data_IF_796649395184
#
_entry.id   IF_796649395184
#
_cell.length_a   1.000
_cell.length_b   1.000
_cell.length_c   1.000
_cell.angle_alpha   90.00
_cell.angle_beta   90.00
_cell.angle_gamma   90.00
#
_symmetry.space_group_name_H-M   'P 1'
#
loop_
_entity.id
_entity.type
_entity.pdbx_description
1 polymer ?
#
# COMPACT_ATOMS: atom_id res chain seq x y z
N UNK A 1 25.90 13.99 5.58
CA UNK A 1 26.95 13.08 5.09
C UNK A 1 26.53 11.30 5.08
N UNK A 2 26.31 10.90 4.17
CA UNK A 2 25.59 9.51 4.61
C UNK A 2 26.58 8.63 4.44
N UNK A 3 27.05 7.47 4.36
CA UNK A 3 28.06 6.49 4.48
C UNK A 3 27.28 5.79 3.80
N UNK A 4 28.05 5.36 2.77
CA UNK A 4 27.34 4.16 1.71
C UNK A 4 27.99 2.97 1.94
N UNK A 5 26.96 2.59 2.71
CA UNK A 5 27.19 0.22 2.34
C UNK A 5 27.66 -0.21 0.88
N UNK A 6 28.94 -0.40 0.95
CA UNK A 6 29.61 -0.59 -0.38
C UNK A 6 29.38 -2.06 0.25
N UNK A 7 28.50 -3.04 -0.18
CA UNK A 7 28.22 -4.10 -0.35
C UNK A 7 29.26 -5.35 -1.74
N UNK A 8 30.08 -5.34 -1.84
CA UNK A 8 31.16 -6.07 -3.08
C UNK A 8 30.58 -7.88 -2.84
N UNK A 9 29.83 -7.66 -3.71
CA UNK A 9 29.27 -9.37 -3.84
C UNK A 9 30.49 -10.18 -4.92
N UNK A 10 30.88 -11.07 -4.27
CA UNK A 10 32.53 -11.46 -4.30
C UNK A 10 31.77 -12.79 -5.25
N UNK A 11 31.32 -12.45 -7.04
CA UNK A 11 31.37 -14.17 -7.64
C UNK A 11 32.41 -14.88 -7.86
N UNK A 12 32.25 -16.24 -7.12
CA UNK A 12 33.18 -16.95 -6.90
C UNK A 12 33.08 -17.94 -8.24
N UNK A 13 33.48 -17.53 -9.59
CA UNK A 13 33.50 -18.58 -10.80
C UNK A 13 33.91 -19.92 -10.50
N UNK A 14 33.48 -20.69 -10.09
CA UNK A 14 34.15 -22.27 -10.32
C UNK A 14 34.26 -22.31 -11.68
N UNK A 15 35.35 -22.32 -12.53
CA UNK A 15 35.61 -23.51 -13.69
C UNK A 15 36.33 -24.83 -13.50
N UNK A 16 34.70 -26.04 -13.77
CA UNK A 16 35.44 -27.46 -13.82
C UNK A 16 35.79 -26.96 -15.15
N UNK A 17 37.48 -28.07 -15.40
CA UNK A 17 37.87 -28.45 -16.73
C UNK A 17 37.18 -29.86 -16.38
N UNK A 18 36.72 -30.55 -17.77
CA UNK A 18 36.65 -32.05 -17.42
C UNK A 18 37.05 -32.19 -18.90
N UNK A 19 38.30 -32.85 -18.76
CA UNK A 19 39.18 -33.37 -19.94
C UNK A 19 38.50 -34.47 -20.24
N UNK A 20 38.60 -34.90 -21.81
CA UNK A 20 38.23 -35.90 -22.67
C UNK A 20 39.62 -37.12 -22.06
N UNK A 21 38.40 -38.25 -22.60
CA UNK A 21 39.28 -39.60 -22.98
C UNK A 21 38.01 -40.12 -23.87
N UNK A 22 38.51 -40.59 -24.97
CA UNK A 22 38.32 -41.52 -25.93
C UNK A 22 37.94 -43.02 -26.18
N UNK A 23 37.25 -43.73 -26.46
CA UNK A 23 37.53 -45.15 -26.25
C UNK A 23 35.76 -45.67 -27.21
N UNK A 24 37.21 -46.20 -28.41
CA UNK A 24 35.47 -47.02 -29.21
C UNK A 24 35.36 -48.29 -28.41
N UNK A 25 34.25 -49.09 -29.10
CA UNK A 25 33.83 -50.40 -29.58
C UNK A 25 32.56 -51.00 -29.07
N UNK A 26 31.38 -50.86 -30.57
CA UNK A 26 31.51 -51.91 -31.47
C UNK A 26 30.16 -53.39 -30.56
N UNK A 27 29.18 -53.34 -31.31
CA UNK A 27 29.04 -54.71 -31.15
C UNK A 27 27.06 -54.79 -30.76
N UNK A 28 25.86 -54.64 -31.60
CA UNK A 28 25.05 -55.69 -31.79
C UNK A 28 24.23 -56.66 -31.49
N UNK A 29 23.06 -56.82 -31.62
CA UNK A 29 21.50 -57.08 -31.97
C UNK A 29 21.14 -57.80 -30.54
N UNK A 30 19.86 -57.96 -30.56
CA UNK A 30 18.94 -58.25 -31.06
C UNK A 30 17.70 -58.65 -30.15
N UNK A 31 16.52 -58.26 -30.61
CA UNK A 31 15.02 -59.11 -30.23
C UNK A 31 14.38 -59.23 -29.17
N UNK A 32 13.15 -58.13 -29.17
CA UNK A 32 11.82 -59.16 -28.88
C UNK A 32 11.07 -59.39 -27.98
N UNK A 33 9.85 -59.11 -27.55
CA UNK A 33 8.33 -59.74 -27.06
C UNK A 33 8.14 -59.76 -25.58
N UNK A 34 6.94 -59.34 -25.62
CA UNK A 34 5.80 -59.83 -24.90
C UNK A 34 5.42 -59.35 -23.55
N UNK A 35 4.61 -58.66 -23.57
CA UNK A 35 3.34 -58.64 -22.22
C UNK A 35 2.25 -60.12 -22.76
N UNK A 36 1.32 -60.62 -21.19
CA UNK A 36 0.71 -59.53 -20.90
C UNK A 36 0.40 -60.12 -19.78
N UNK A 37 -0.51 -59.10 -18.96
CA UNK A 37 -2.02 -59.41 -18.43
C UNK A 37 -1.88 -59.88 -16.82
N UNK A 38 -2.59 -59.26 -16.08
CA UNK A 38 -3.78 -59.48 -15.24
C UNK A 38 -3.33 -59.61 -13.46
N UNK A 39 -4.75 -59.00 -13.74
CA UNK A 39 -5.45 -59.04 -12.57
C UNK A 39 -5.61 -59.19 -10.69
N UNK A 40 -5.88 -58.14 -10.26
CA UNK A 40 -7.23 -58.00 -8.94
C UNK A 40 -6.50 -58.68 -7.55
N UNK A 41 -6.98 -58.04 -6.96
CA UNK A 41 -7.74 -57.92 -5.37
C UNK A 41 -7.51 -57.57 -4.27
N UNK A 42 -8.10 -56.97 -3.52
CA UNK A 42 -8.47 -56.46 -2.60
C UNK A 42 -8.17 -56.76 -1.10
N UNK A 43 -7.54 -55.76 -0.03
CA UNK A 43 -8.06 -56.35 0.94
C UNK A 43 -7.98 -55.12 2.10
N UNK A 44 -8.45 -54.28 2.76
CA UNK A 44 -8.26 -53.50 4.14
C UNK A 44 -7.93 -54.00 4.95
N UNK A 45 -6.93 -52.54 5.44
CA UNK A 45 -6.91 -52.77 7.08
C UNK A 45 -6.27 -51.70 7.64
N UNK A 46 -7.11 -50.97 8.29
CA UNK A 46 -6.71 -49.81 9.18
C UNK A 46 -5.26 -49.80 10.24
N UNK A 47 -5.33 -48.68 10.20
CA UNK A 47 -4.05 -48.22 11.45
C UNK A 47 -3.99 -46.82 11.43
N UNK A 48 -4.12 -46.04 12.50
CA UNK A 48 -4.01 -44.79 12.68
C UNK A 48 -3.04 -44.21 13.46
N UNK A 49 -2.85 -42.71 13.49
CA UNK A 49 -2.03 -41.89 14.65
C UNK A 49 -0.23 -41.70 13.23
N UNK A 50 -0.19 -40.56 13.17
CA UNK A 50 -0.11 -39.55 14.10
C UNK A 50 0.05 -37.94 13.48
N UNK A 51 -0.18 -37.39 14.04
CA UNK A 51 0.24 -35.99 13.67
C UNK A 51 1.47 -35.63 14.08
N UNK A 52 2.40 -34.68 13.15
CA UNK A 52 3.65 -33.98 14.15
C UNK A 52 3.98 -32.80 13.29
N UNK A 53 3.18 -32.07 13.97
CA UNK A 53 3.67 -30.59 14.43
C UNK A 53 5.16 -30.01 14.29
N UNK A 54 5.51 -29.22 12.68
CA UNK A 54 6.74 -28.69 12.75
C UNK A 54 6.36 -27.30 12.90
N UNK A 55 6.10 -26.58 13.74
CA UNK A 55 6.33 -24.81 13.80
C UNK A 55 7.72 -24.42 13.82
N UNK A 56 8.23 -23.57 12.87
CA UNK A 56 9.65 -23.03 13.21
C UNK A 56 9.13 -21.63 13.43
N UNK A 57 9.63 -21.18 14.55
CA UNK A 57 9.56 -19.78 15.47
C UNK A 57 11.04 -19.37 15.12
N UNK A 58 11.29 -18.51 14.48
CA UNK A 58 12.76 -18.18 14.51
C UNK A 58 12.41 -16.59 14.60
N UNK A 59 11.98 -15.58 15.42
CA UNK A 59 12.68 -14.14 16.09
C UNK A 59 13.55 -14.39 17.27
N UNK A 60 14.45 -14.19 17.45
CA UNK A 60 15.37 -14.02 18.55
C UNK A 60 16.03 -12.67 18.78
N UNK A 61 15.46 -11.79 19.18
CA UNK A 61 15.79 -10.60 20.19
C UNK A 61 17.46 -11.08 20.73
N UNK A 62 18.24 -10.27 20.17
CA UNK A 62 19.43 -9.93 21.34
C UNK A 62 18.94 -8.43 21.95
N UNK A 63 18.81 -8.94 23.32
CA UNK A 63 19.11 -7.74 24.37
C UNK A 63 20.35 -8.17 24.89
N UNK A 64 21.60 -7.28 24.41
CA UNK A 64 22.94 -7.05 25.42
C UNK A 64 22.94 -6.13 26.82
N UNK A 65 23.01 -6.80 27.83
CA UNK A 65 22.83 -5.96 29.11
C UNK A 65 23.95 -5.98 29.31
N UNK A 66 24.35 -4.41 29.42
CA UNK A 66 25.81 -4.16 30.30
C UNK A 66 25.61 -3.62 31.25
N UNK A 67 25.90 -4.28 32.75
CA UNK A 67 25.99 -3.97 33.91
C UNK A 67 27.15 -3.13 34.27
N UNK A 68 26.85 -1.35 35.11
CA UNK A 68 27.87 -1.25 35.83
C UNK A 68 27.40 0.23 36.80
N UNK A 69 28.01 -0.43 38.11
CA UNK A 69 27.43 -0.35 39.43
C UNK A 69 28.37 1.30 39.86
N UNK A 70 27.76 2.20 40.40
CA UNK A 70 28.02 2.32 41.70
C UNK A 70 27.25 3.31 42.31
N UNK A 71 26.49 3.63 43.72
CA UNK A 71 26.79 3.81 44.82
C UNK A 71 26.53 4.95 44.67
N UNK A 72 25.34 5.82 45.54
CA UNK A 72 24.88 6.38 46.88
C UNK A 72 25.74 7.92 46.63
N UNK A 73 24.77 8.99 46.90
CA UNK A 73 24.33 9.32 47.82
C UNK A 73 23.26 10.40 48.13
N UNK A 74 22.44 10.34 49.20
CA UNK A 74 21.82 10.91 49.91
C UNK A 74 21.66 12.54 50.16
N UNK A 75 20.66 13.55 49.97
CA UNK A 75 20.58 14.25 51.20
C UNK A 75 19.09 15.05 50.67
N UNK A 76 18.15 15.57 51.62
CA UNK A 76 16.80 15.91 51.73
C UNK A 76 17.21 17.36 51.91
N UNK A 77 16.15 18.28 51.69
CA UNK A 77 15.28 19.31 51.92
C UNK A 77 14.73 20.07 51.22
N UNK A 78 13.44 20.31 51.33
CA UNK A 78 12.28 20.60 52.16
C UNK A 78 11.92 22.16 52.48
N UNK A 79 11.05 22.53 52.22
CA UNK A 79 10.31 24.20 52.57
C UNK A 79 10.14 24.96 51.91
N UNK A 80 9.62 25.86 51.37
CA UNK A 80 8.17 26.12 52.25
C UNK A 80 7.44 27.25 50.68
N UNK A 81 5.81 27.30 50.89
CA UNK A 81 4.94 28.34 50.29
C UNK A 81 5.24 29.25 51.30
N UNK A 82 4.77 30.15 50.15
CA UNK A 82 3.75 31.79 50.18
C UNK A 82 3.14 32.19 49.21
N UNK A 83 1.91 32.32 48.83
CA UNK A 83 1.01 33.13 48.91
C UNK A 83 0.88 35.14 48.97
N UNK A 84 -0.05 35.20 48.27
CA UNK A 84 -0.73 36.63 48.33
C UNK A 84 -0.49 37.53 47.18
N UNK A 85 -1.11 37.79 46.66
CA UNK A 85 -2.90 38.74 46.72
C UNK A 85 -2.54 39.56 45.36
N UNK A 86 -3.37 40.01 44.72
CA UNK A 86 -4.80 40.91 44.63
C UNK A 86 -4.39 42.00 44.21
N UNK A 87 -5.43 42.38 43.24
CA UNK A 87 -6.04 43.35 42.94
C UNK A 87 -6.18 44.23 41.28
N UNK A 88 -7.44 44.10 40.78
CA UNK A 88 -8.34 45.01 40.60
C UNK A 88 -8.13 46.12 39.92
N UNK A 89 -8.17 46.34 39.28
CA UNK A 89 -9.38 47.48 38.55
C UNK A 89 -10.14 47.84 37.36
N UNK A 90 -10.99 47.68 36.80
CA UNK A 90 -11.92 48.44 36.62
C UNK A 90 -12.15 49.24 34.97
N UNK A 91 -12.79 48.69 34.50
CA UNK A 91 -14.06 49.40 33.50
C UNK A 91 -13.52 50.69 32.35
N UNK A 92 -14.32 50.79 31.85
CA UNK A 92 -15.06 51.57 30.96
C UNK A 92 -15.70 51.01 29.60
N UNK A 93 -17.40 51.15 29.62
CA UNK A 93 -18.40 50.82 28.54
C UNK A 93 -18.36 52.63 27.81
N UNK A 94 -18.21 52.09 26.84
CA UNK A 94 -19.44 52.89 25.80
C UNK A 94 -20.24 52.27 24.77
N UNK A 95 -21.29 53.05 24.70
CA UNK A 95 -22.58 52.81 24.47
C UNK A 95 -22.94 53.29 22.84
N UNK A 96 -23.76 52.16 22.10
CA UNK A 96 -25.18 53.09 21.52
C UNK A 96 -24.63 53.66 19.88
N UNK A 97 -25.59 53.27 18.78
CA UNK A 97 -25.58 53.88 17.88
C UNK A 97 -26.76 52.78 16.43
N UNK A 98 -27.98 52.85 17.19
CA UNK A 98 -29.20 52.48 16.69
C UNK A 98 -29.48 53.48 15.56
N UNK A 99 -29.73 52.96 14.19
CA UNK A 99 -30.91 53.83 13.56
C UNK A 99 -31.40 52.81 12.23
N UNK A 100 -32.79 52.18 12.31
CA UNK A 100 -34.11 52.56 12.22
C UNK A 100 -34.28 52.63 10.85
N UNK A 101 -35.45 52.11 10.14
CA UNK A 101 -36.68 51.66 9.48
C UNK A 101 -36.95 52.69 8.74
N UNK A 102 -36.69 52.55 7.28
CA UNK A 102 -37.71 53.38 6.78
C UNK A 102 -38.44 52.47 5.26
N UNK A 103 -39.83 51.68 5.88
CA UNK A 103 -40.32 51.39 4.15
C UNK A 103 -41.19 52.57 3.29
N UNK A 104 -40.94 51.90 2.25
CA UNK A 104 -41.96 52.69 1.19
C UNK A 104 -42.76 52.18 -0.06
N UNK A 105 -43.80 51.91 -0.02
CA UNK A 105 -44.62 50.86 -0.73
C UNK A 105 -45.23 51.88 -2.06
N UNK A 106 -44.96 51.57 -3.00
CA UNK A 106 -45.72 51.30 -4.43
C UNK A 106 -45.51 50.96 -5.17
N UNK A 107 -46.44 49.23 -5.51
CA UNK A 107 -47.50 49.54 -6.49
C UNK A 107 -47.24 49.89 -8.19
N UNK A 108 -47.17 48.56 -8.68
CA UNK A 108 -47.73 48.68 -10.23
C UNK A 108 -47.49 48.19 -11.51
N UNK A 109 -48.05 46.75 -11.32
CA UNK A 109 -47.36 46.54 -13.35
C UNK A 109 -46.99 45.38 -13.73
N UNK A 110 -47.73 44.38 -13.86
CA UNK A 110 -47.72 43.42 -14.97
C UNK A 110 -46.35 43.36 -16.00
N UNK A 111 -45.80 42.21 -16.15
CA UNK A 111 -45.29 41.73 -17.13
C UNK A 111 -44.42 39.99 -17.53
N UNK A 112 -45.04 39.14 -17.72
CA UNK A 112 -44.52 37.55 -17.21
C UNK A 112 -43.72 37.34 -18.48
N UNK A 113 -42.14 36.52 -17.90
CA UNK A 113 -41.10 36.67 -18.57
C UNK A 113 -40.55 35.38 -17.96
N UNK A 114 -40.78 34.05 -18.30
CA UNK A 114 -40.34 33.34 -17.98
C UNK A 114 -38.78 33.27 -17.91
N UNK A 115 -37.58 33.52 -17.65
CA UNK A 115 -35.86 33.15 -17.94
C UNK A 115 -35.40 32.37 -17.18
N UNK A 116 -35.26 30.95 -17.22
CA UNK A 116 -34.76 29.89 -16.56
C UNK A 116 -33.33 30.35 -15.98
N UNK A 117 -33.35 30.57 -14.99
CA UNK A 117 -32.10 30.76 -14.15
C UNK A 117 -31.38 29.12 -13.96
N UNK A 118 -29.82 29.57 -14.78
CA UNK A 118 -28.99 29.00 -14.76
C UNK A 118 -28.53 28.48 -13.05
N UNK A 119 -28.01 27.08 -12.95
CA UNK A 119 -28.05 27.05 -11.59
C UNK A 119 -26.38 27.65 -11.19
N UNK A 120 -25.84 28.61 -9.96
CA UNK A 120 -24.72 29.19 -9.33
C UNK A 120 -24.12 27.94 -9.83
N UNK A 121 -22.23 28.11 -10.27
CA UNK A 121 -21.48 27.32 -9.64
C UNK A 121 -20.58 27.91 -8.17
N UNK A 122 -20.50 26.95 -7.26
CA UNK A 122 -19.83 27.47 -6.27
C UNK A 122 -18.69 27.21 -6.69
N UNK A 123 -17.55 28.22 -6.34
CA UNK A 123 -16.59 28.07 -6.42
C UNK A 123 -15.66 27.59 -5.38
N UNK A 124 -15.67 26.44 -5.25
CA UNK A 124 -14.64 25.26 -3.98
C UNK A 124 -13.16 26.23 -4.38
N UNK A 125 -12.90 26.53 -3.26
CA UNK A 125 -11.21 27.32 -2.79
C UNK A 125 -10.55 25.83 -2.99
N UNK A 126 -9.64 26.00 -4.14
CA UNK A 126 -8.60 25.39 -4.40
C UNK A 126 -8.00 25.26 -3.37
N UNK A 127 -7.16 24.66 -2.09
CA UNK A 127 -6.41 24.58 -0.96
C UNK A 127 -4.96 24.11 -1.80
N UNK A 128 -4.18 24.81 -2.04
CA UNK A 128 -2.81 24.84 -2.73
C UNK A 128 -2.09 23.84 -1.19
N UNK A 129 -2.13 22.67 -1.78
CA UNK A 129 -0.97 21.60 -1.15
C UNK A 129 0.13 21.87 -1.97
N UNK A 130 1.08 21.73 -1.10
CA UNK A 130 2.44 21.77 -1.53
C UNK A 130 2.65 20.61 -2.05
N UNK A 131 2.57 20.55 -3.24
CA UNK A 131 3.25 19.37 -4.24
C UNK A 131 4.63 18.71 -4.21
N UNK A 132 5.04 17.50 -3.43
CA UNK A 132 6.00 17.09 -3.80
C UNK A 132 6.53 17.01 -5.55
N UNK A 133 7.88 17.04 -5.58
CA UNK A 133 8.33 17.71 -7.15
C UNK A 133 7.00 16.91 -7.78
N UNK A 134 6.73 17.57 -8.67
CA UNK A 134 5.91 17.36 -9.96
C UNK A 134 6.44 16.72 -11.18
N UNK A 135 6.44 14.88 -10.99
CA UNK A 135 7.25 14.20 -12.37
C UNK A 135 5.91 14.58 -13.35
N UNK A 136 5.12 15.48 -13.51
CA UNK A 136 4.25 15.60 -14.30
C UNK A 136 4.63 16.30 -15.79
N UNK A 137 5.69 15.28 -16.38
CA UNK A 137 6.47 15.90 -17.87
C UNK A 137 5.02 15.65 -18.40
N UNK A 138 4.83 16.51 -19.70
CA UNK A 138 3.67 16.50 -20.97
C UNK A 138 3.67 15.50 -21.33
N UNK A 139 2.43 14.50 -21.39
CA UNK A 139 2.44 13.53 -22.53
C UNK A 139 3.16 13.41 -23.96
N UNK A 140 4.02 13.54 -24.00
CA UNK A 140 4.80 13.69 -25.43
C UNK A 140 5.01 12.11 -24.96
N UNK A 141 4.09 11.54 -25.97
CA UNK A 141 4.09 10.18 -26.32
C UNK A 141 5.42 9.74 -27.31
N UNK A 142 6.41 9.94 -27.18
CA UNK A 142 7.78 9.63 -27.13
C UNK A 142 7.85 8.21 -26.19
N UNK A 143 7.92 6.94 -26.71
CA UNK A 143 8.26 6.08 -25.96
C UNK A 143 9.72 5.82 -26.41
N UNK A 144 10.98 5.19 -25.38
CA UNK A 144 11.91 4.57 -25.32
C UNK A 144 11.64 3.71 -26.09
N UNK A 145 11.27 2.40 -25.80
CA UNK A 145 10.68 1.24 -26.61
C UNK A 145 8.70 1.25 -26.45
N UNK A 146 8.25 0.58 -27.44
CA UNK A 146 6.92 -0.43 -27.37
C UNK A 146 7.46 -1.50 -27.40
N UNK A 147 6.72 -2.69 -26.28
CA UNK A 147 6.79 -4.01 -25.75
C UNK A 147 5.49 -4.37 -26.20
N UNK A 148 5.39 -5.38 -26.74
CA UNK A 148 4.35 -5.89 -27.23
C UNK A 148 4.77 -7.47 -26.11
N UNK A 149 3.61 -7.78 -25.11
CA UNK A 149 4.14 -9.38 -24.58
C UNK A 149 3.04 -10.24 -24.97
N UNK A 150 3.61 -11.68 -24.86
CA UNK A 150 3.40 -12.65 -25.56
C UNK A 150 4.06 -13.61 -25.40
N UNK A 151 3.46 -15.00 -26.43
CA UNK A 151 4.42 -15.95 -26.34
C UNK A 151 5.41 -16.15 -27.25
N UNK A 152 5.66 -15.32 -27.93
CA UNK A 152 6.81 -14.18 -28.92
C UNK A 152 6.85 -12.57 -28.36
N UNK A 153 7.86 -12.43 -27.74
CA UNK A 153 7.80 -10.51 -27.05
C UNK A 153 8.82 -10.13 -28.67
N UNK A 154 7.92 -9.13 -28.57
CA UNK A 154 8.00 -7.98 -29.68
C UNK A 154 8.65 -6.46 -28.75
N UNK A 155 9.55 -6.39 -29.43
CA UNK A 155 10.01 -4.66 -29.19
C UNK A 155 10.04 -3.65 -30.37
N UNK A 156 9.52 -2.88 -30.03
CA UNK A 156 10.28 -1.23 -31.30
C UNK A 156 10.72 -0.38 -30.43
N UNK A 157 12.26 -0.03 -30.47
CA UNK A 157 12.45 0.62 -29.98
C UNK A 157 14.42 0.20 -29.41
N UNK A 158 14.51 0.95 -28.55
CA UNK A 158 15.66 0.92 -27.92
C UNK A 158 16.19 0.44 -26.04
N UNK A 159 17.03 -0.31 -26.20
CA UNK A 159 17.35 0.10 -23.87
C UNK A 159 16.70 -1.39 -23.89
N UNK A 160 16.14 -2.21 -24.33
CA UNK A 160 15.01 -3.46 -23.93
C UNK A 160 15.57 -4.57 -24.55
N UNK A 161 16.33 -5.51 -23.94
CA UNK A 161 16.76 -6.62 -24.10
C UNK A 161 15.48 -8.02 -23.38
N UNK A 162 16.03 -9.14 -24.62
CA UNK A 162 14.82 -10.05 -24.29
C UNK A 162 15.60 -11.28 -23.57
N UNK A 163 15.35 -11.59 -23.10
CA UNK A 163 16.19 -12.94 -22.30
C UNK A 163 14.90 -14.34 -21.69
N UNK A 164 14.53 -14.99 -22.55
CA UNK A 164 13.58 -16.00 -22.28
C UNK A 164 12.04 -15.10 -22.58
N UNK A 165 11.27 -15.54 -21.06
CA UNK A 165 10.27 -14.68 -21.00
C UNK A 165 10.33 -13.48 -20.41
N UNK A 166 11.79 -12.65 -19.86
CA UNK A 166 12.19 -11.73 -19.07
C UNK A 166 12.62 -10.64 -19.39
N UNK A 167 11.48 -9.80 -20.16
CA UNK A 167 12.25 -8.40 -20.70
C UNK A 167 13.10 -7.19 -19.29
N UNK A 168 14.34 -7.23 -20.12
CA UNK A 168 15.29 -6.08 -19.48
C UNK A 168 15.42 -4.83 -20.16
N UNK A 169 15.47 -4.32 -18.87
CA UNK A 169 15.63 -3.12 -19.51
C UNK A 169 17.14 -2.27 -18.59
N UNK A 170 17.74 -1.97 -18.98
CA UNK A 170 18.91 -1.59 -19.03
C UNK A 170 19.65 0.24 -19.15
N UNK A 171 18.30 1.03 -19.11
CA UNK A 171 18.86 2.17 -19.45
C UNK A 171 17.34 3.06 -18.91
N UNK A 172 17.80 4.28 -18.80
CA UNK A 172 16.63 5.28 -18.67
C UNK A 172 15.97 5.76 -19.59
N UNK A 173 14.60 6.00 -19.38
CA UNK A 173 13.67 6.12 -20.27
C UNK A 173 12.25 5.94 -20.20
N UNK A 174 10.92 5.78 -21.36
CA UNK A 174 9.86 5.75 -20.92
C UNK A 174 9.40 4.08 -21.88
N UNK A 175 8.79 3.59 -21.03
CA UNK A 175 8.46 2.19 -22.14
C UNK A 175 7.26 1.68 -21.47
N UNK A 176 6.60 1.18 -23.39
CA UNK A 176 5.36 1.22 -23.45
C UNK A 176 5.05 -0.59 -23.14
N UNK A 177 3.95 -1.02 -21.90
CA UNK A 177 4.11 -2.59 -22.29
C UNK A 177 2.44 -2.91 -22.44
N UNK A 178 2.53 -3.76 -23.12
CA UNK A 178 0.81 -4.50 -23.32
C UNK A 178 1.22 -5.62 -23.94
N UNK A 179 -0.20 -6.49 -23.62
CA UNK A 179 -0.63 -7.71 -24.05
C UNK A 179 -0.22 -8.64 -22.56
N UNK A 180 0.44 -10.11 -22.91
CA UNK A 180 0.24 -11.30 -21.57
C UNK A 180 1.85 -11.82 -21.51
N UNK A 181 2.34 -11.99 -20.59
CA UNK A 181 2.92 -13.11 -19.96
C UNK A 181 2.66 -13.75 -19.32
N UNK A 182 2.39 -15.13 -19.36
CA UNK A 182 1.51 -16.19 -18.61
C UNK A 182 2.59 -17.12 -17.52
N UNK A 183 4.07 -16.59 -17.71
CA UNK A 183 5.33 -16.92 -17.12
C UNK A 183 6.51 -16.28 -17.64
N UNK A 184 6.61 -14.88 -16.38
CA UNK A 184 7.60 -13.73 -17.01
C UNK A 184 7.60 -13.02 -16.44
N UNK A 185 8.55 -11.88 -16.41
CA UNK A 185 8.84 -11.13 -15.89
C UNK A 185 9.31 -9.63 -16.33
N UNK A 186 8.94 -8.63 -16.40
CA UNK A 186 9.79 -6.93 -16.32
C UNK A 186 11.13 -7.08 -15.32
N UNK A 187 12.04 -6.71 -15.95
CA UNK A 187 13.42 -6.65 -14.78
C UNK A 187 13.68 -5.26 -15.14
N UNK A 188 14.30 -4.58 -14.46
CA UNK A 188 14.64 -3.04 -14.81
C UNK A 188 16.23 -3.13 -13.88
N UNK A 189 17.33 -2.65 -14.44
CA UNK A 189 18.59 -3.23 -13.88
C UNK A 189 19.40 -1.92 -14.76
N UNK A 190 19.13 -0.41 -14.15
CA UNK A 190 19.96 0.66 -15.10
C UNK A 190 20.73 1.48 -14.42
N UNK A 191 21.40 2.68 -13.96
CA UNK A 191 22.04 2.89 -12.70
C UNK A 191 21.36 4.01 -11.86
N UNK A 192 22.07 4.37 -10.51
CA UNK A 192 21.49 5.00 -9.99
C UNK A 192 21.52 6.45 -9.98
N UNK A 193 21.87 6.93 -11.21
CA UNK A 193 21.43 8.22 -11.55
C UNK A 193 19.97 8.70 -12.66
N UNK A 194 19.70 6.84 -13.57
CA UNK A 194 18.25 7.09 -14.31
C UNK A 194 16.58 6.62 -13.73
N UNK A 195 16.14 7.23 -14.63
CA UNK A 195 15.04 7.46 -13.32
C UNK A 195 13.94 6.19 -15.08
N UNK A 196 13.01 5.81 -14.78
CA UNK A 196 12.76 4.39 -15.45
C UNK A 196 10.93 4.81 -15.08
N UNK A 197 10.25 4.73 -16.29
CA UNK A 197 8.72 4.95 -16.00
C UNK A 197 8.34 3.82 -17.33
N UNK A 198 7.04 2.50 -16.21
CA UNK A 198 7.24 1.31 -16.85
C UNK A 198 5.70 1.73 -17.36
N UNK A 199 5.15 2.17 -18.94
CA UNK A 199 3.86 2.57 -18.64
C UNK A 199 2.82 0.73 -18.98
N UNK A 200 1.77 1.01 -18.27
CA UNK A 200 1.19 -0.36 -18.09
C UNK A 200 0.02 0.07 -19.30
N UNK A 201 -0.26 -0.86 -20.42
CA UNK A 201 -1.62 -0.69 -21.05
C UNK A 201 -2.15 -2.07 -21.16
N UNK A 202 -2.56 -2.47 -20.72
CA UNK A 202 -3.51 -3.53 -20.67
C UNK A 202 -2.48 -5.05 -20.48
N UNK A 203 -1.36 -4.91 -19.47
CA UNK A 203 -0.62 -6.40 -19.03
C UNK A 203 -1.51 -7.34 -18.44
N UNK A 204 -0.91 -8.43 -18.40
CA UNK A 204 -1.22 -9.22 -17.63
C UNK A 204 -0.07 -10.63 -17.55
N UNK A 205 0.35 -10.17 -16.75
CA UNK A 205 2.00 -11.23 -16.30
C UNK A 205 1.65 -11.47 -14.86
N UNK A 206 2.16 -12.78 -14.94
CA UNK A 206 1.58 -13.50 -13.97
C UNK A 206 3.77 -14.24 -14.01
N UNK A 207 3.97 -14.53 -12.87
CA UNK A 207 5.63 -14.90 -12.59
C UNK A 207 6.26 -15.84 -11.49
N UNK A 208 6.28 -17.30 -11.80
CA UNK A 208 6.53 -18.53 -11.22
C UNK A 208 7.91 -18.23 -10.73
N UNK A 209 8.94 -17.67 -10.86
CA UNK A 209 10.19 -17.69 -10.64
C UNK A 209 10.46 -16.26 -9.66
N UNK A 210 9.75 -15.50 -9.63
CA UNK A 210 10.08 -13.59 -8.99
C UNK A 210 9.33 -12.68 -9.32
N UNK A 211 9.09 -11.77 -8.22
CA UNK A 211 8.69 -10.56 -9.02
C UNK A 211 8.13 -10.53 -10.57
N UNK A 212 6.27 -10.22 -10.66
CA UNK A 212 6.20 -9.56 -11.85
C UNK A 212 6.96 -8.47 -12.62
N UNK A 213 6.86 -7.75 -11.42
CA UNK A 213 8.14 -6.38 -12.34
C UNK A 213 9.10 -6.70 -10.88
N UNK A 214 10.60 -6.97 -11.23
CA UNK A 214 11.36 -6.43 -10.31
C UNK A 214 12.19 -4.95 -10.61
N UNK A 215 12.84 -3.83 -9.47
CA UNK A 215 13.72 -3.45 -10.18
C UNK A 215 14.86 -3.38 -8.99
N UNK A 216 15.65 -3.86 -10.02
CA UNK A 216 17.34 -4.07 -9.19
C UNK A 216 18.05 -2.89 -8.91
N UNK A 217 18.08 -1.99 -9.92
CA UNK A 217 18.81 -0.42 -9.84
C UNK A 217 18.18 0.67 -10.87
N UNK A 218 17.65 1.71 -10.27
CA UNK A 218 17.35 2.90 -10.57
C UNK A 218 17.29 4.00 -9.88
N UNK A 219 17.41 5.11 -9.93
CA UNK A 219 17.29 6.49 -9.58
C UNK A 219 15.94 6.32 -8.75
N UNK A 220 14.84 5.75 -9.75
CA UNK A 220 13.58 5.91 -9.70
C UNK A 220 12.89 4.68 -10.26
N UNK A 221 11.88 4.26 -10.84
CA UNK A 221 11.11 2.97 -11.01
C UNK A 221 9.53 3.85 -11.20
N UNK A 222 8.91 4.37 -12.11
CA UNK A 222 7.62 4.97 -12.03
C UNK A 222 6.86 3.86 -12.76
N UNK A 223 5.33 2.95 -12.15
CA UNK A 223 4.83 2.58 -12.79
C UNK A 223 3.71 3.07 -13.55
N UNK A 224 3.73 3.75 -14.59
CA UNK A 224 2.30 4.35 -14.52
C UNK A 224 1.83 3.44 -15.10
N UNK A 225 0.14 3.48 -14.26
CA UNK A 225 -1.01 2.76 -14.86
C UNK A 225 -1.80 3.68 -15.68
N UNK A 226 -2.06 3.62 -17.40
CA UNK A 226 -2.36 4.29 -18.50
C UNK A 226 -3.72 3.96 -17.94
N UNK A 227 -4.30 5.19 -18.28
CA UNK A 227 -5.93 5.19 -18.34
C UNK A 227 -6.72 4.92 -18.81
N UNK A 228 -7.61 4.31 -18.97
CA UNK A 228 -8.65 3.34 -19.06
C UNK A 228 -8.13 2.07 -19.69
N UNK A 229 -6.78 1.75 -18.96
CA UNK A 229 -6.29 0.15 -18.91
C UNK A 229 -6.57 -0.51 -17.70
N UNK A 230 -6.66 -1.86 -17.95
CA UNK A 230 -6.95 -2.73 -16.77
C UNK A 230 -5.71 -3.62 -16.76
N UNK A 231 -4.80 -3.74 -15.71
CA UNK A 231 -3.30 -4.29 -15.71
C UNK A 231 -3.52 -5.60 -14.25
N UNK A 232 -3.11 -6.53 -14.82
CA UNK A 232 -2.89 -7.63 -13.79
C UNK A 232 -1.39 -8.32 -13.56
N UNK A 233 -1.16 -8.61 -12.48
CA UNK A 233 -0.32 -8.98 -12.05
C UNK A 233 0.09 -9.92 -10.98
N UNK A 234 0.89 -10.65 -10.83
CA UNK A 234 0.45 -11.83 -10.11
C UNK A 234 2.30 -12.88 -10.03
N UNK A 235 2.20 -13.15 -8.46
CA UNK A 235 3.48 -14.42 -8.46
C UNK A 235 2.90 -15.64 -7.67
N UNK A 236 4.01 -16.52 -7.81
CA UNK A 236 3.74 -17.89 -7.19
C UNK A 236 5.09 -17.89 -6.80
N UNK A 237 6.00 -17.32 -6.62
CA UNK A 237 7.43 -17.59 -6.38
C UNK A 237 7.63 -18.04 -4.91
N UNK A 238 8.24 -18.36 -4.06
CA UNK A 238 8.80 -18.52 -2.90
C UNK A 238 10.37 -18.31 -2.96
N UNK A 239 10.40 -16.83 -3.36
CA UNK A 239 11.46 -16.12 -3.08
C UNK A 239 11.15 -15.19 -1.58
N UNK A 240 12.42 -15.49 -1.18
CA UNK A 240 12.23 -14.70 0.27
C UNK A 240 13.09 -13.45 0.42
N UNK A 241 14.04 -13.26 -0.70
CA UNK A 241 14.69 -12.07 -0.88
C UNK A 241 13.89 -10.46 -1.61
N UNK A 242 13.29 -11.57 -2.95
CA UNK A 242 12.54 -10.19 -3.81
C UNK A 242 11.12 -10.55 -3.21
N UNK A 243 10.79 -9.88 -2.06
CA UNK A 243 9.21 -10.61 -1.71
C UNK A 243 8.05 -9.98 -1.85
N UNK A 244 7.72 -9.19 -3.14
CA UNK A 244 6.96 -8.42 -3.53
C UNK A 244 6.35 -8.87 -5.41
N UNK A 245 4.98 -8.89 -5.64
CA UNK A 245 4.56 -8.67 -6.92
C UNK A 245 5.19 -7.63 -7.96
N UNK A 246 5.53 -6.80 -7.26
CA UNK A 246 6.32 -5.71 -7.51
C UNK A 246 6.85 -5.28 -6.72
N UNK A 247 8.68 -5.61 -6.92
CA UNK A 247 9.34 -5.46 -5.99
C UNK A 247 10.75 -4.44 -6.63
N UNK A 248 11.29 -3.46 -5.53
CA UNK A 248 11.97 -2.30 -5.80
C UNK A 248 12.90 -2.55 -4.62
N UNK A 249 14.39 -2.53 -5.27
CA UNK A 249 15.80 -1.85 -4.59
C UNK A 249 15.76 -0.58 -4.13
N UNK A 250 14.81 0.22 -4.78
CA UNK A 250 14.97 1.71 -5.15
C UNK A 250 13.74 2.43 -5.28
N UNK A 251 13.20 4.04 -4.95
CA UNK A 251 12.31 4.20 -4.72
C UNK A 251 11.21 3.73 -6.03
N UNK A 252 10.05 3.81 -5.28
CA UNK A 252 8.84 3.27 -6.32
C UNK A 252 7.57 4.04 -6.41
N UNK A 253 7.29 4.45 -7.43
CA UNK A 253 6.14 5.50 -7.24
C UNK A 253 5.03 4.85 -8.34
N UNK A 254 3.55 4.93 -7.81
CA UNK A 254 2.90 4.14 -8.69
C UNK A 254 2.08 5.79 -9.18
N UNK A 255 1.56 5.53 -10.73
CA UNK A 255 0.65 7.18 -10.97
C UNK A 255 0.04 6.42 -11.79
N UNK A 256 -1.05 7.23 -12.24
CA UNK A 256 -1.82 7.07 -13.29
C UNK A 256 -3.38 6.77 -13.17
N UNK A 257 -4.23 7.21 -14.21
CA UNK A 257 -5.96 6.74 -13.85
C UNK A 257 -6.61 5.69 -14.29
N UNK A 258 -5.59 4.53 -14.37
CA UNK A 258 -6.00 2.85 -14.61
C UNK A 258 -6.65 2.37 -13.45
N UNK A 259 -6.74 0.90 -14.08
CA UNK A 259 -6.40 -0.20 -12.66
C UNK A 259 -5.23 -0.97 -12.88
N UNK A 260 -4.77 -1.64 -11.52
CA UNK A 260 -4.11 -1.96 -11.28
C UNK A 260 -4.15 -3.12 -10.60
N UNK A 261 -4.10 -4.14 -10.45
CA UNK A 261 -4.89 -5.88 -9.80
C UNK A 261 -3.53 -6.43 -9.69
N UNK A 262 -3.47 -6.91 -8.44
CA UNK A 262 -2.33 -7.52 -7.92
C UNK A 262 -2.88 -8.88 -7.21
N UNK A 263 -2.44 -9.62 -7.55
CA UNK A 263 -2.24 -11.18 -6.63
C UNK A 263 -0.96 -11.70 -6.54
N UNK A 264 -0.88 -11.55 -4.86
CA UNK A 264 0.72 -12.46 -4.71
C UNK A 264 -0.09 -13.82 -4.03
N UNK A 265 0.80 -14.55 -4.57
CA UNK A 265 0.86 -16.19 -3.98
C UNK A 265 2.16 -16.11 -2.99
N UNK A 266 3.27 -15.31 -3.00
CA UNK A 266 4.33 -15.65 -2.54
C UNK A 266 4.26 -14.42 -0.94
N UNK A 267 4.50 -13.44 -0.55
CA UNK A 267 4.44 -12.54 0.30
C UNK A 267 3.73 -11.16 -0.13
N UNK A 268 4.67 -10.51 -0.07
CA UNK A 268 4.26 -8.89 -0.36
C UNK A 268 3.67 -8.51 -1.94
N UNK A 269 2.38 -7.53 -1.78
CA UNK A 269 1.58 -7.10 -2.97
C UNK A 269 2.43 -6.18 -3.58
N UNK A 270 2.98 -4.87 -3.41
CA UNK A 270 3.79 -4.12 -3.36
C UNK A 270 5.31 -4.32 -2.70
N UNK A 271 6.28 -4.17 -2.46
CA UNK A 271 7.56 -4.07 -1.91
C UNK A 271 8.80 -2.97 -2.34
N UNK A 272 8.91 -2.46 -1.43
CA UNK A 272 10.33 -1.76 -1.94
C UNK A 272 11.45 -1.41 -0.65
N UNK A 273 12.47 -1.64 -0.92
CA UNK A 273 13.72 -1.52 0.06
C UNK A 273 13.90 -0.18 0.25
N UNK A 274 13.24 1.07 -0.19
CA UNK A 274 13.75 2.23 0.00
C UNK A 274 12.20 2.85 -0.38
N UNK A 275 11.25 4.44 -0.87
CA UNK A 275 10.30 4.64 -0.59
C UNK A 275 9.11 3.97 -1.53
N UNK A 276 8.33 3.96 -1.05
CA UNK A 276 6.43 3.89 -2.18
C UNK A 276 5.81 4.96 -1.76
N UNK A 277 5.70 5.60 -3.11
CA UNK A 277 4.70 6.88 -3.30
C UNK A 277 3.39 6.34 -4.44
N UNK A 278 2.63 6.51 -3.16
CA UNK A 278 1.01 6.34 -4.49
C UNK A 278 0.64 7.62 -4.94
N UNK A 279 0.19 8.43 -5.90
CA UNK A 279 -0.58 9.43 -6.16
C UNK A 279 -1.32 9.31 -6.99
N UNK A 280 -2.11 8.17 -8.16
CA UNK A 280 -3.04 7.89 -8.08
C UNK A 280 -3.49 6.79 -8.71
N UNK A 281 -4.78 6.18 -9.93
CA UNK A 281 -4.65 4.93 -10.00
C UNK A 281 -5.82 4.19 -9.16
N UNK A 282 -5.87 3.04 -9.85
CA UNK A 282 -7.05 1.96 -8.95
C UNK A 282 -6.50 1.05 -8.93
N UNK A 283 -5.72 0.51 -7.29
CA UNK A 283 -4.76 -0.37 -7.01
C UNK A 283 -5.81 -1.24 -6.41
N UNK A 284 -5.79 -2.59 -6.47
CA UNK A 284 -6.89 -3.82 -5.97
C UNK A 284 -5.64 -4.81 -5.44
N UNK A 285 -4.78 -5.50 -4.41
CA UNK A 285 -3.89 -5.86 -3.98
C UNK A 285 -4.78 -6.92 -2.92
N UNK A 286 -4.75 -8.31 -3.10
CA UNK A 286 -4.85 -9.30 -2.56
C UNK A 286 -3.07 -9.78 -2.38
N UNK A 287 -2.78 -10.40 -1.00
CA UNK A 287 -1.51 -10.59 -0.87
C UNK A 287 -1.60 -11.72 0.73
N UNK A 288 -0.76 -12.73 0.27
CA UNK A 288 -0.03 -13.40 1.74
C UNK A 288 0.43 -13.08 2.78
N UNK A 289 1.40 -12.06 2.67
CA UNK A 289 1.82 -10.76 3.69
C UNK A 289 1.08 -9.61 4.11
N UNK A 290 2.00 -8.56 3.52
CA UNK A 290 1.41 -6.91 3.36
C UNK A 290 0.92 -6.76 2.14
N UNK A 291 -0.04 -6.32 1.85
CA UNK A 291 -0.64 -5.21 0.74
C UNK A 291 0.81 -4.85 0.64
N UNK A 292 1.12 -3.77 0.98
CA UNK A 292 2.27 -2.51 0.87
C UNK A 292 3.30 -2.87 1.72
N UNK A 293 4.53 -2.82 1.13
CA UNK A 293 5.70 -3.24 2.35
C UNK A 293 6.91 -2.05 1.94
N UNK A 294 7.46 -1.03 2.75
CA UNK A 294 8.81 -0.44 2.32
C UNK A 294 9.66 -0.66 3.91
N UNK A 295 10.61 -0.08 3.39
CA UNK A 295 11.81 -0.09 4.68
C UNK A 295 12.09 1.59 5.07
N UNK A 296 11.87 2.29 4.04
CA UNK A 296 11.82 3.53 4.26
C UNK A 296 10.26 4.35 4.13
N UNK A 297 9.75 5.00 3.58
CA UNK A 297 8.62 5.95 3.97
C UNK A 297 7.44 5.15 2.83
N UNK A 298 6.26 5.28 3.17
CA UNK A 298 4.90 4.95 2.25
C UNK A 298 4.07 6.18 2.35
N UNK A 299 4.24 7.18 0.76
CA UNK A 299 3.50 8.34 0.77
C UNK A 299 1.88 7.98 -0.25
N UNK A 300 0.80 8.28 0.61
CA UNK A 300 -0.32 8.08 -0.34
C UNK A 300 -0.84 9.64 -0.48
N UNK A 301 -1.21 10.20 -1.61
CA UNK A 301 -1.56 11.05 -2.25
C UNK A 301 -2.24 11.40 -2.62
N UNK A 302 -3.08 10.27 -3.64
CA UNK A 302 -4.30 10.00 -4.39
C UNK A 302 -4.49 8.84 -4.96
N UNK A 303 -5.09 8.39 -5.58
CA UNK A 303 -5.98 7.05 -6.39
C UNK A 303 -6.89 6.38 -5.32
N UNK A 304 -7.27 5.38 -5.84
CA UNK A 304 -8.37 4.55 -4.53
C UNK A 304 -7.28 3.15 -4.43
N UNK A 305 -7.41 2.60 -3.12
CA UNK A 305 -6.19 1.99 -2.57
C UNK A 305 -7.87 0.66 -2.09
N UNK A 306 -7.57 -0.74 -2.54
CA UNK A 306 -8.22 -1.94 -1.95
C UNK A 306 -7.08 -2.72 -1.71
N UNK A 307 -7.01 -3.03 -0.61
CA UNK A 307 -6.24 -3.90 -0.05
C UNK A 307 -7.07 -5.45 0.84
N UNK A 308 -5.97 -6.20 0.39
CA UNK A 308 -6.63 -7.46 1.42
C UNK A 308 -5.52 -8.43 1.61
N UNK A 309 -5.03 -8.39 2.81
CA UNK A 309 -3.53 -9.02 2.76
C UNK A 309 -3.75 -9.87 4.54
N UNK A 310 -2.69 -10.77 4.10
CA UNK A 310 -2.61 -11.85 5.10
C UNK A 310 -1.66 -11.87 6.66
N UNK A 311 -0.95 -10.83 6.36
CA UNK A 311 -0.72 -9.80 7.91
C UNK A 311 -1.04 -8.89 7.76
N UNK A 312 0.07 -7.89 7.15
CA UNK A 312 -0.31 -6.54 7.53
C UNK A 312 -0.98 -5.60 6.29
N UNK A 313 -1.91 -4.59 6.29
CA UNK A 313 -1.94 -4.07 5.08
C UNK A 313 -1.61 -3.07 4.53
N UNK A 314 -0.99 -2.16 5.71
CA UNK A 314 0.33 -1.16 4.77
C UNK A 314 0.88 -1.22 6.02
N UNK A 315 2.50 -1.30 5.48
CA UNK A 315 3.50 -1.88 6.82
C UNK A 315 4.58 -0.91 6.07
N UNK A 316 5.67 -0.11 6.99
CA UNK A 316 6.96 0.56 6.92
C UNK A 316 7.69 0.28 8.05
N UNK A 317 9.03 0.40 7.53
CA UNK A 317 9.55 0.51 8.82
C UNK A 317 9.98 1.90 8.80
N UNK A 318 9.66 2.82 8.70
CA UNK A 318 9.64 4.57 8.67
C UNK A 318 7.88 4.92 9.14
N UNK A 319 7.88 5.76 8.17
CA UNK A 319 6.86 6.93 8.57
C UNK A 319 5.73 6.67 7.23
N UNK A 320 4.57 6.25 7.43
CA UNK A 320 3.40 6.65 6.45
C UNK A 320 2.76 8.15 6.61
N UNK A 321 2.68 8.68 5.45
CA UNK A 321 2.22 9.97 5.04
C UNK A 321 0.68 9.73 4.24
N UNK A 322 -0.47 10.03 4.64
CA UNK A 322 -1.97 10.10 3.93
C UNK A 322 -2.00 11.59 3.81
N UNK A 323 -2.25 12.22 2.45
CA UNK A 323 -2.52 13.32 1.86
C UNK A 323 -3.84 13.44 1.00
N UNK A 324 -3.79 12.26 1.01
CA UNK A 324 -5.40 12.33 -0.27
C UNK A 324 -5.50 10.61 -0.85
N UNK A 325 -6.85 10.77 -1.74
CA UNK A 325 -6.90 9.63 -2.22
C UNK A 325 -7.98 8.56 -1.12
N UNK A 326 -8.05 7.54 -1.76
CA UNK A 326 -9.34 6.59 -0.89
C UNK A 326 -8.38 5.34 -0.80
N UNK A 327 -7.87 4.86 0.79
CA UNK A 327 -7.95 3.78 1.20
C UNK A 327 -8.49 2.87 2.09
N UNK A 328 -8.73 1.67 1.28
CA UNK A 328 -9.92 0.41 2.23
C UNK A 328 -8.73 -0.64 2.37
N UNK A 329 -8.67 -0.91 3.53
CA UNK A 329 -7.42 -1.79 3.64
C UNK A 329 -8.38 -2.79 5.34
N UNK A 330 -7.71 -4.20 4.98
CA UNK A 330 -8.00 -5.45 5.67
C UNK A 330 -6.57 -5.90 6.02
N UNK A 331 -6.40 -5.82 6.83
CA UNK A 331 -5.26 -6.56 7.97
C UNK A 331 -5.44 -8.08 8.33
N UNK A 332 -4.28 -8.78 8.22
CA UNK A 332 -4.51 -9.95 8.65
C UNK A 332 -5.17 -10.55 9.81
N UNK A 333 -5.10 -11.92 9.48
CA UNK A 333 -6.02 -12.65 10.60
C UNK A 333 -5.42 -13.05 12.13
N UNK A 334 -4.10 -12.44 12.71
CA UNK A 334 -3.11 -12.71 13.69
C UNK A 334 -3.54 -11.44 14.42
N UNK A 335 -3.51 -11.54 15.63
CA UNK A 335 -3.30 -10.43 16.57
C UNK A 335 -2.68 -9.55 16.55
N UNK A 336 -1.35 -10.28 16.21
CA UNK A 336 0.14 -9.36 15.53
C UNK A 336 0.20 -8.75 14.53
N UNK A 337 -0.93 -8.61 13.47
CA UNK A 337 -1.14 -8.30 12.27
C UNK A 337 -1.85 -6.93 12.42
N UNK A 338 -1.84 -6.47 11.74
CA UNK A 338 -1.66 -4.51 11.71
C UNK A 338 -2.32 -4.21 10.26
N UNK A 339 -3.92 -3.54 10.23
CA UNK A 339 -4.08 -3.30 9.16
C UNK A 339 -3.02 -2.13 8.32
N UNK A 340 -2.66 -1.16 9.20
CA UNK A 340 -1.85 -0.03 8.93
C UNK A 340 -0.65 0.20 10.15
N UNK A 341 0.44 0.18 9.95
CA UNK A 341 1.77 -0.13 10.80
C UNK A 341 3.00 0.50 10.29
N UNK A 342 3.06 1.22 11.22
CA UNK A 342 4.85 2.20 10.84
C UNK A 342 5.28 2.35 12.04
N UNK A 343 6.82 1.85 11.93
CA UNK A 343 7.69 2.12 12.94
C UNK A 343 8.03 3.30 13.81
N UNK A 344 7.51 4.21 12.88
CA UNK A 344 7.73 6.11 13.15
C UNK A 344 6.51 6.77 13.26
N UNK A 345 6.11 7.65 12.65
CA UNK A 345 5.26 8.36 12.57
C UNK A 345 4.09 8.11 11.73
N UNK A 346 2.97 7.90 11.93
CA UNK A 346 1.91 7.97 10.74
C UNK A 346 1.44 9.17 10.90
N UNK A 347 1.35 9.88 9.70
CA UNK A 347 0.78 11.44 9.70
C UNK A 347 -0.64 11.27 8.52
N UNK A 348 -1.38 11.83 9.38
CA UNK A 348 -3.05 12.09 8.19
C UNK A 348 -3.11 13.67 7.89
N UNK A 349 -3.04 14.16 7.19
CA UNK A 349 -2.90 15.26 6.20
C UNK A 349 -4.13 15.26 5.41
N UNK A 350 -4.93 14.54 4.56
CA UNK A 350 -6.01 14.71 4.41
C UNK A 350 -6.62 13.25 3.09
N UNK A 351 -7.75 13.27 2.54
CA UNK A 351 -8.28 11.86 2.07
C UNK A 351 -8.78 11.43 2.88
N UNK A 352 -9.37 9.65 2.65
CA UNK A 352 -9.67 8.80 3.25
C UNK A 352 -9.28 7.96 3.30
N UNK A 353 -9.47 6.89 4.67
CA UNK A 353 -8.81 5.73 5.02
C UNK A 353 -9.61 5.28 6.21
N UNK A 354 -9.92 3.76 5.56
CA UNK A 354 -11.03 2.65 6.19
C UNK A 354 -10.38 1.73 6.68
N UNK A 355 -9.44 1.40 7.69
CA UNK A 355 -8.71 0.20 7.72
C UNK A 355 -8.92 -0.72 9.01
N UNK A 356 -9.73 -1.73 8.73
CA UNK A 356 -9.84 -2.81 9.43
C UNK A 356 -8.66 -3.88 9.96
N UNK A 357 -8.88 -4.62 10.84
CA UNK A 357 -8.00 -5.20 11.57
C UNK A 357 -8.01 -5.68 12.69
N UNK A 358 -7.41 -5.99 13.10
CA UNK A 358 -7.33 -6.55 15.14
C UNK A 358 -6.15 -5.90 15.46
N UNK A 359 -5.38 -4.79 15.16
CA UNK A 359 -4.45 -3.53 15.17
C UNK A 359 -3.89 -2.58 14.36
N UNK A 360 -3.86 -1.68 15.14
CA UNK A 360 -2.91 -0.66 14.00
C UNK A 360 -2.45 0.39 14.65
N UNK A 361 -1.43 1.13 14.18
CA UNK A 361 -0.82 2.29 14.22
C UNK A 361 -1.76 3.16 14.44
N UNK A 362 -2.08 4.27 15.15
CA UNK A 362 -2.62 5.24 15.55
C UNK A 362 -2.34 6.74 14.37
N UNK A 363 -2.88 7.58 14.06
CA UNK A 363 -2.14 8.39 13.84
C UNK A 363 -1.04 9.34 14.71
N UNK A 364 0.02 10.08 15.04
CA UNK A 364 0.80 10.93 15.65
C UNK A 364 0.87 11.88 15.19
N UNK A 365 0.33 12.51 14.13
CA UNK A 365 -0.24 13.89 13.93
C UNK A 365 -1.49 13.73 13.03
N UNK A 366 -2.37 14.42 12.84
CA UNK A 366 -3.58 14.76 11.91
C UNK A 366 -4.21 15.71 12.27
N UNK A 367 -4.70 16.76 10.82
CA UNK A 367 -5.02 17.29 10.37
C UNK A 367 -6.73 17.24 10.51
N UNK A 368 -7.03 16.45 10.69
CA UNK A 368 -8.59 16.23 10.96
C UNK A 368 -8.91 15.54 12.46
N UNK A 369 -10.07 15.09 13.36
CA UNK A 369 -10.41 14.45 13.97
C UNK A 369 -10.24 13.16 13.48
N UNK A 370 -10.35 12.31 14.20
CA UNK A 370 -10.72 10.55 13.60
C UNK A 370 -10.95 10.08 14.98
N UNK A 371 -11.91 8.71 14.30
CA UNK A 371 -12.38 7.94 14.75
C UNK A 371 -11.53 6.67 14.68
N UNK A 372 -11.86 5.72 15.91
CA UNK A 372 -11.50 3.92 16.10
C UNK A 372 -12.62 3.57 16.54
N UNK A 373 -13.06 2.70 15.95
CA UNK A 373 -14.81 1.81 16.12
C UNK A 373 -13.77 0.46 17.04
N UNK A 374 -13.90 -0.03 18.28
CA UNK A 374 -14.20 -1.42 19.01
C UNK A 374 -15.52 -2.23 18.39
N UNK A 375 -14.75 -3.39 17.71
CA UNK A 375 -16.24 -3.97 17.34
C UNK A 375 -16.67 -5.27 17.76
N UNK A 376 -15.07 -5.90 18.72
CA UNK A 376 -15.46 -6.96 19.37
C UNK A 376 -14.83 -7.85 18.62
N UNK A 377 -15.56 -8.79 18.15
CA UNK A 377 -14.79 -9.71 16.99
C UNK A 377 -16.42 -9.75 15.71
N UNK A 378 -15.94 -9.17 14.69
CA UNK A 378 -16.37 -9.19 13.35
C UNK A 378 -16.00 -10.24 12.28
N UNK A 379 -16.78 -11.48 12.06
CA UNK A 379 -15.81 -12.59 11.14
C UNK A 379 -15.68 -11.76 9.63
N UNK A 380 -14.45 -12.33 9.24
CA UNK A 380 -14.32 -12.33 7.55
C UNK A 380 -15.17 -12.80 7.17
N UNK A 381 -15.65 -11.31 5.41
CA UNK A 381 -16.26 -11.26 5.09
C UNK A 381 -17.54 -10.41 4.91
N UNK A 382 -17.69 -10.42 6.67
CA UNK A 382 -18.68 -9.29 6.55
C UNK A 382 -17.71 -7.91 6.43
N UNK A 383 -19.49 -7.12 6.00
CA UNK A 383 -18.93 -5.76 5.53
C UNK A 383 -19.34 -4.71 6.52
N UNK A 384 -18.59 -4.13 6.31
CA UNK A 384 -18.77 -2.69 7.35
C UNK A 384 -19.29 -1.38 6.16
N UNK A 385 -19.71 -0.69 6.77
CA UNK A 385 -20.41 0.50 6.46
C UNK A 385 -20.08 2.26 7.22
N UNK A 386 -19.77 2.82 6.90
CA UNK A 386 -19.33 4.32 7.85
C UNK A 386 -20.42 5.25 7.32
N UNK A 387 -20.59 6.23 8.13
CA UNK A 387 -22.05 7.28 7.42
C UNK A 387 -21.27 8.11 8.68
N UNK A 388 -21.28 9.25 7.58
CA UNK A 388 -21.20 10.77 8.56
C UNK A 388 -22.19 11.31 8.75
N UNK A 389 -22.91 11.99 9.18
CA UNK A 389 -24.18 12.61 9.84
C UNK A 389 -25.88 11.89 9.35
N UNK A 390 -25.20 10.46 9.32
CA UNK A 390 -26.88 9.21 9.05
C UNK A 390 -26.46 9.48 6.75
N UNK A 391 -25.07 10.03 6.88
CA UNK A 391 -25.19 9.69 4.89
C UNK A 391 -23.58 8.76 4.89
N UNK A 392 -24.17 7.31 3.96
CA UNK A 392 -22.99 6.37 3.90
C UNK A 392 -22.10 7.11 3.19
N UNK A 393 -20.63 6.92 3.62
CA UNK A 393 -19.68 7.79 2.78
C UNK A 393 -19.04 6.18 2.61
N UNK A 394 -18.79 5.15 2.98
CA UNK A 394 -17.65 3.89 3.15
C UNK A 394 -18.22 2.72 2.99
N UNK A 395 -18.16 2.04 2.17
CA UNK A 395 -18.34 0.58 2.43
C UNK A 395 -17.21 -0.44 1.67
N UNK A 396 -17.06 -1.49 2.81
CA UNK A 396 -15.83 -2.38 2.47
C UNK A 396 -15.79 -3.52 3.19
N UNK A 397 -15.53 -4.51 2.77
CA UNK A 397 -15.76 -6.50 2.56
C UNK A 397 -14.54 -6.71 2.93
N UNK A 398 -13.83 -6.63 4.34
CA UNK A 398 -12.51 -7.46 4.45
C UNK A 398 -12.90 -8.58 4.61
N UNK A 399 -11.64 -9.28 4.07
CA UNK A 399 -11.43 -10.89 3.68
C UNK A 399 -11.72 -11.77 5.24
N UNK A 400 -10.46 -11.42 6.11
CA UNK A 400 -10.35 -11.08 7.60
C UNK A 400 -11.10 -10.62 8.20
N UNK A 401 -11.40 -11.78 9.85
CA UNK A 401 -11.97 -11.31 10.63
C UNK A 401 -11.02 -9.94 11.36
N UNK A 402 -11.98 -8.90 11.67
CA UNK A 402 -11.80 -7.57 12.32
C UNK A 402 -12.41 -7.26 13.62
N UNK A 403 -11.50 -6.51 14.89
CA UNK A 403 -11.79 -6.43 16.00
C UNK A 403 -12.10 -4.91 15.98
N UNK A 404 -11.13 -4.24 14.64
CA UNK A 404 -11.36 -2.73 15.07
C UNK A 404 -11.46 -2.00 13.73
N UNK A 405 -11.84 -0.88 13.45
CA UNK A 405 -12.06 -0.10 12.17
C UNK A 405 -11.13 1.34 12.78
N UNK A 406 -10.00 1.48 11.73
CA UNK A 406 -9.54 2.80 12.03
C UNK A 406 -10.08 3.65 10.46
N UNK A 407 -10.79 4.92 11.04
CA UNK A 407 -11.70 5.80 9.96
C UNK A 407 -11.11 7.58 10.09
N UNK A 408 -10.43 7.88 8.90
CA UNK A 408 -9.87 8.70 9.09
C UNK A 408 -10.43 9.10 7.42
N UNK A 409 -10.90 10.86 7.99
CA UNK A 409 -11.71 11.36 6.65
C UNK A 409 -11.02 12.89 6.62
N UNK A 410 -11.01 13.27 5.75
CA UNK A 410 -11.07 14.93 5.75
C UNK A 410 -12.33 15.78 5.74
N UNK A 411 -13.51 15.01 5.81
CA UNK A 411 -14.67 15.71 5.53
C UNK A 411 -15.31 15.26 7.32
N UNK A 412 -14.73 14.65 8.16
CA UNK A 412 -14.70 14.58 9.47
C UNK A 412 -14.33 15.99 10.55
N UNK A 413 -15.42 16.48 10.70
CA UNK A 413 -15.19 17.76 11.73
C UNK A 413 -15.27 17.89 13.12
N UNK A 414 -15.46 18.40 14.16
CA UNK A 414 -16.08 18.75 15.21
C UNK A 414 -17.46 19.04 15.24
N UNK A 415 -18.34 18.17 16.09
CA UNK A 415 -19.70 17.94 15.85
C UNK A 415 -20.41 16.82 14.69
N UNK A 416 -19.78 16.73 13.74
CA UNK A 416 -19.69 15.47 13.00
C UNK A 416 -20.14 14.35 13.61
N UNK A 417 -21.05 13.53 13.19
CA UNK A 417 -21.82 12.00 13.79
C UNK A 417 -20.88 10.95 13.02
N UNK A 418 -20.14 10.59 13.30
CA UNK A 418 -19.52 9.23 13.22
C UNK A 418 -20.30 8.34 13.26
N UNK A 419 -21.12 7.41 12.08
CA UNK A 419 -21.44 6.12 12.22
C UNK A 419 -20.65 4.63 12.07
N UNK A 420 -20.74 3.47 12.64
CA UNK A 420 -20.03 2.50 12.27
C UNK A 420 -21.55 1.47 12.28
N UNK A 421 -21.71 0.28 10.84
CA UNK A 421 -22.59 -0.53 11.10
C UNK A 421 -21.50 -1.87 10.69
N UNK A 422 -21.31 -2.55 10.97
CA UNK A 422 -19.95 -4.13 10.85
C UNK A 422 -21.25 -5.24 10.87
N UNK A 423 -22.04 -5.79 10.29
CA UNK A 423 -22.58 -6.77 10.28
C UNK A 423 -23.87 -7.43 11.65
N UNK A 424 -24.19 -6.10 11.73
CA UNK A 424 -24.95 -5.75 13.44
C UNK A 424 -24.37 -5.40 14.28
N UNK A 425 -23.12 -5.18 14.55
CA UNK A 425 -22.59 -4.65 15.73
C UNK A 425 -22.12 -3.07 14.80
N UNK A 426 -23.04 -2.14 15.96
CA UNK A 426 -23.24 -0.41 16.02
C UNK A 426 -23.17 0.23 16.44
N UNK A 427 -22.41 1.34 15.98
CA UNK A 427 -22.18 2.37 17.11
C UNK A 427 -21.91 4.19 16.30
N UNK A 428 -21.83 4.87 17.40
CA UNK A 428 -22.05 5.88 16.73
C UNK A 428 -21.10 7.09 17.73
N UNK A 429 -20.36 7.78 17.37
CA UNK A 429 -19.91 9.34 18.36
C UNK A 429 -20.16 10.22 17.43
N UNK A 430 -20.36 11.80 18.21
CA UNK A 430 -20.26 12.88 18.42
C UNK A 430 -19.17 13.26 18.07
N UNK A 431 -18.62 13.44 17.31
CA UNK A 431 -16.86 13.62 17.13
C UNK A 431 -16.83 15.15 17.95
N UNK A 432 -15.55 15.00 18.60
CA UNK A 432 -14.61 16.17 19.06
C UNK A 432 -13.63 16.43 18.41
N UNK A 433 -12.52 17.40 18.98
CA UNK A 433 -11.58 17.20 18.06
C UNK A 433 -10.36 16.30 18.41
N UNK A 434 -9.49 15.82 17.75
CA UNK A 434 -8.27 14.75 18.12
C UNK A 434 -8.86 13.48 17.48
N UNK A 435 -8.86 12.10 18.71
CA UNK A 435 -9.19 10.59 18.71
C UNK A 435 -10.62 10.57 19.18
N UNK A 436 -11.18 10.16 18.65
CA UNK A 436 -12.87 9.52 19.35
C UNK A 436 -13.13 8.23 18.93
N UNK A 437 -13.91 7.51 19.92
CA UNK A 437 -13.99 5.98 20.19
C UNK A 437 -15.70 5.79 20.14
N UNK A 438 -15.94 4.72 19.20
CA UNK A 438 -16.91 3.47 19.01
C UNK A 438 -16.99 2.38 19.84
#
# INVERSE_FOLDING_TARGET
MQIKRIIAGISALLLMASAFSCGKSAGSSSTAEKAPSSSASAETSSGSTEASDEASSEDTTEASSEKEKSSEKTTSSKTTASATESSNDKSTTTKSGETAVTTTKASGGTDTKVTTAKPAQTTTAVVTTTALPNDDEPEEKVYTAEVSLGSKISVKGDNVKIDGSTVKINAGGTYLFSGKLSDGQIYVSTNTEEKVTLVLNGVDIACSYGPAIMVEEAKRCIVKVKEGSVNNLSDSAKDKVNDGVIFSNDTLRIKGNGTLNIDSGNAHGIASDDDILITNAVININAVKSGLYAHENIEISGGTLSINSGTNGIKTKKSIIISGGTSYVSGGKKDTSFSVYSTNDFVFKGGYLYAAGNDQSLPAKSSFPWVIADLGSVSGGTSFKVSLNGKEVASFKPQNAYSKLLILSQDITSGTTVAVDAGGDKGSVKVSSGKNEI
#
